data_IF_394415976168
#
_entry.id   IF_394415976168
#
_cell.length_a   1.000
_cell.length_b   1.000
_cell.length_c   1.000
_cell.angle_alpha   90.00
_cell.angle_beta   90.00
_cell.angle_gamma   90.00
#
_symmetry.space_group_name_H-M   'P 1'
#
loop_
_entity.id
_entity.type
_entity.pdbx_description
1 polymer ?
2 non-polymer ?
3 water ?
#
# COMPACT_ATOMS: atom_id res chain seq x y z
N UNK A 3 -30.93 -5.94 19.01
CA UNK A 3 -30.38 -4.62 18.93
C UNK A 3 -29.00 -4.55 19.59
N UNK A 4 -28.94 -5.06 20.80
CA UNK A 4 -27.73 -5.15 21.59
C UNK A 4 -26.67 -5.94 20.85
N UNK A 5 -27.05 -6.93 20.10
CA UNK A 5 -26.08 -7.71 19.37
C UNK A 5 -25.63 -7.13 18.04
N UNK A 6 -26.36 -6.13 17.52
CA UNK A 6 -26.04 -5.49 16.25
C UNK A 6 -25.02 -4.34 16.32
N UNK A 7 -23.81 -4.73 16.64
CA UNK A 7 -22.73 -3.85 16.94
C UNK A 7 -21.47 -4.65 16.59
N UNK A 8 -20.65 -4.16 15.67
CA UNK A 8 -19.39 -4.83 15.36
C UNK A 8 -18.17 -3.95 15.67
N UNK A 9 -17.04 -4.61 15.94
CA UNK A 9 -15.80 -3.93 16.22
C UNK A 9 -14.79 -4.21 15.09
N UNK A 10 -14.23 -3.13 14.54
CA UNK A 10 -13.35 -3.20 13.38
C UNK A 10 -12.07 -2.46 13.70
N UNK A 11 -10.94 -3.14 13.56
CA UNK A 11 -9.67 -2.51 13.88
C UNK A 11 -9.36 -1.41 12.89
N UNK A 12 -8.58 -0.44 13.33
CA UNK A 12 -8.07 0.59 12.46
C UNK A 12 -6.79 1.17 13.07
N UNK A 13 -6.19 2.15 12.40
CA UNK A 13 -4.91 2.66 12.85
C UNK A 13 -5.08 3.94 13.67
N UNK A 14 -5.15 5.07 12.98
CA UNK A 14 -5.36 6.34 13.65
C UNK A 14 -5.30 7.48 12.66
N UNK A 15 -5.37 8.70 13.18
CA UNK A 15 -5.27 9.88 12.34
C UNK A 15 -6.26 9.90 11.19
N UNK A 16 -5.80 10.45 10.07
CA UNK A 16 -6.65 10.74 8.93
C UNK A 16 -7.23 9.47 8.30
N UNK A 17 -6.44 8.39 8.31
CA UNK A 17 -6.89 7.12 7.76
C UNK A 17 -8.13 6.67 8.51
N UNK A 18 -8.03 6.59 9.83
CA UNK A 18 -9.14 6.15 10.67
C UNK A 18 -10.37 7.07 10.55
N UNK A 19 -10.14 8.38 10.51
CA UNK A 19 -11.22 9.33 10.37
C UNK A 19 -11.96 9.09 9.08
N UNK A 20 -11.21 8.74 8.03
CA UNK A 20 -11.82 8.53 6.74
C UNK A 20 -12.52 7.19 6.60
N UNK A 21 -11.99 6.16 7.26
CA UNK A 21 -12.70 4.90 7.36
C UNK A 21 -14.04 5.11 8.06
N UNK A 22 -14.03 5.89 9.14
CA UNK A 22 -15.27 6.18 9.88
C UNK A 22 -16.26 6.93 8.99
N UNK A 23 -15.78 7.99 8.36
CA UNK A 23 -16.62 8.84 7.53
C UNK A 23 -17.19 8.14 6.29
N UNK A 24 -16.35 7.34 5.64
CA UNK A 24 -16.71 6.81 4.32
C UNK A 24 -17.08 5.34 4.29
N UNK A 25 -16.79 4.63 5.37
CA UNK A 25 -17.14 3.21 5.45
C UNK A 25 -18.05 2.89 6.63
N UNK A 26 -17.60 3.21 7.85
CA UNK A 26 -18.34 2.87 9.07
C UNK A 26 -19.69 3.59 9.17
N UNK A 27 -19.67 4.92 9.02
CA UNK A 27 -20.90 5.71 9.16
C UNK A 27 -21.98 5.37 8.11
N UNK A 28 -21.62 5.38 6.81
CA UNK A 28 -22.60 5.00 5.78
C UNK A 28 -23.17 3.60 5.98
N UNK A 29 -22.32 2.66 6.39
CA UNK A 29 -22.77 1.29 6.63
C UNK A 29 -23.79 1.23 7.77
N UNK A 30 -23.48 1.93 8.87
CA UNK A 30 -24.39 1.99 10.01
C UNK A 30 -25.75 2.48 9.54
N UNK A 31 -25.74 3.53 8.72
CA UNK A 31 -26.97 4.13 8.23
C UNK A 31 -27.79 3.14 7.42
N UNK A 32 -27.13 2.39 6.54
CA UNK A 32 -27.88 1.51 5.65
C UNK A 32 -28.27 0.20 6.31
N UNK A 33 -27.49 -0.23 7.29
CA UNK A 33 -27.67 -1.56 7.86
C UNK A 33 -28.30 -1.55 9.25
N UNK A 34 -28.20 -0.41 9.93
CA UNK A 34 -28.59 -0.32 11.33
C UNK A 34 -27.60 -0.97 12.28
N UNK A 35 -26.46 -1.38 11.75
CA UNK A 35 -25.44 -2.05 12.55
C UNK A 35 -24.41 -1.03 13.00
N UNK A 36 -24.25 -0.90 14.31
CA UNK A 36 -23.25 0.02 14.83
C UNK A 36 -21.83 -0.48 14.56
N UNK A 37 -20.94 0.44 14.23
CA UNK A 37 -19.54 0.08 14.01
C UNK A 37 -18.64 0.90 14.93
N UNK A 38 -17.81 0.21 15.70
CA UNK A 38 -16.77 0.87 16.49
C UNK A 38 -15.41 0.60 15.85
N UNK A 39 -14.70 1.67 15.50
CA UNK A 39 -13.34 1.53 14.99
C UNK A 39 -12.38 1.59 16.17
N UNK A 40 -11.55 0.56 16.31
CA UNK A 40 -10.60 0.46 17.42
C UNK A 40 -9.19 0.82 16.99
N UNK A 41 -8.70 2.02 17.39
CA UNK A 41 -7.35 2.44 17.01
C UNK A 41 -6.25 1.56 17.62
N UNK A 42 -5.15 1.39 16.89
CA UNK A 42 -4.05 0.58 17.38
C UNK A 42 -3.01 0.32 16.31
N UNK A 43 -1.86 -0.21 16.72
CA UNK A 43 -0.81 -0.59 15.78
C UNK A 43 -1.08 -1.97 15.20
N UNK A 44 -0.49 -2.23 14.05
CA UNK A 44 -0.65 -3.51 13.38
C UNK A 44 -0.27 -4.68 14.27
N UNK A 45 0.94 -4.65 14.88
CA UNK A 45 1.41 -5.73 15.75
C UNK A 45 0.53 -5.95 16.98
N UNK A 46 0.03 -4.87 17.58
CA UNK A 46 -0.81 -4.97 18.77
C UNK A 46 -2.17 -5.60 18.44
N UNK A 47 -2.79 -5.13 17.37
CA UNK A 47 -4.05 -5.71 16.92
C UNK A 47 -3.91 -7.20 16.63
N UNK A 48 -2.89 -7.56 15.85
CA UNK A 48 -2.67 -8.96 15.50
C UNK A 48 -2.44 -9.82 16.72
N UNK A 49 -1.57 -9.38 17.64
CA UNK A 49 -1.31 -10.18 18.84
C UNK A 49 -2.57 -10.35 19.67
N UNK A 50 -3.36 -9.28 19.77
CA UNK A 50 -4.59 -9.35 20.54
C UNK A 50 -5.53 -10.39 19.95
N UNK A 51 -5.66 -10.40 18.63
CA UNK A 51 -6.49 -11.39 17.96
C UNK A 51 -5.89 -12.78 18.10
N UNK A 52 -4.57 -12.87 17.95
CA UNK A 52 -3.87 -14.13 18.14
C UNK A 52 -4.13 -14.71 19.52
N UNK A 53 -4.05 -13.85 20.54
CA UNK A 53 -4.10 -14.27 21.94
C UNK A 53 -5.51 -14.61 22.39
N UNK A 54 -6.50 -14.23 21.60
CA UNK A 54 -7.87 -14.31 22.06
C UNK A 54 -8.33 -15.73 22.35
N UNK A 55 -9.16 -15.85 23.38
CA UNK A 55 -9.80 -17.10 23.71
C UNK A 55 -11.30 -16.83 23.88
N UNK A 56 -12.13 -17.71 23.36
CA UNK A 56 -13.57 -17.55 23.49
C UNK A 56 -14.08 -16.53 22.53
N UNK A 57 -14.83 -15.54 23.04
CA UNK A 57 -15.36 -14.50 22.16
C UNK A 57 -14.27 -13.50 21.84
N UNK A 58 -13.97 -13.33 20.54
CA UNK A 58 -12.93 -12.38 20.10
C UNK A 58 -13.36 -10.96 20.42
N UNK A 59 -12.39 -10.07 20.63
CA UNK A 59 -12.73 -8.67 20.91
C UNK A 59 -13.14 -7.95 19.63
N UNK A 60 -12.61 -8.41 18.49
CA UNK A 60 -12.87 -7.77 17.21
C UNK A 60 -13.55 -8.70 16.22
N UNK A 61 -14.40 -8.12 15.38
CA UNK A 61 -15.13 -8.87 14.35
C UNK A 61 -14.48 -8.76 12.97
N UNK A 62 -13.83 -7.63 12.71
CA UNK A 62 -13.17 -7.40 11.44
C UNK A 62 -11.72 -7.00 11.67
N UNK A 63 -10.81 -7.76 11.09
CA UNK A 63 -9.39 -7.47 11.18
C UNK A 63 -9.05 -6.60 10.00
N UNK A 64 -8.58 -5.40 10.27
CA UNK A 64 -8.23 -4.48 9.20
C UNK A 64 -6.94 -3.77 9.54
N UNK A 65 -5.84 -4.24 8.99
CA UNK A 65 -4.53 -3.65 9.22
C UNK A 65 -3.45 -4.18 8.28
N UNK A 66 -2.20 -3.82 8.55
CA UNK A 66 -1.07 -4.11 7.67
C UNK A 66 -0.84 -5.57 7.30
N UNK A 67 -0.26 -5.76 6.12
CA UNK A 67 -0.05 -7.08 5.56
C UNK A 67 0.87 -8.01 6.35
N UNK A 68 1.99 -7.49 6.84
CA UNK A 68 2.93 -8.30 7.61
C UNK A 68 2.29 -9.00 8.80
N UNK A 69 1.59 -8.21 9.62
CA UNK A 69 0.95 -8.75 10.80
C UNK A 69 -0.29 -9.56 10.46
N UNK A 70 -1.01 -9.15 9.41
CA UNK A 70 -2.14 -9.94 8.94
C UNK A 70 -1.68 -11.33 8.52
N UNK A 71 -0.50 -11.40 7.93
CA UNK A 71 0.03 -12.70 7.52
C UNK A 71 0.21 -13.60 8.73
N UNK A 72 0.41 -13.01 9.91
CA UNK A 72 0.51 -13.79 11.14
C UNK A 72 -0.81 -14.53 11.41
N UNK A 73 -1.91 -13.82 11.24
CA UNK A 73 -3.24 -14.36 11.50
C UNK A 73 -3.62 -15.39 10.46
N UNK A 74 -3.13 -15.20 9.25
CA UNK A 74 -3.29 -16.20 8.20
C UNK A 74 -2.62 -17.50 8.60
N UNK A 75 -1.37 -17.41 9.03
CA UNK A 75 -0.59 -18.56 9.43
C UNK A 75 -1.18 -19.28 10.65
N UNK A 76 -1.88 -18.53 11.50
CA UNK A 76 -2.46 -19.09 12.72
C UNK A 76 -3.96 -19.43 12.58
N UNK A 77 -4.49 -19.36 11.36
CA UNK A 77 -5.87 -19.75 11.08
C UNK A 77 -6.91 -18.96 11.88
N UNK A 78 -6.73 -17.65 11.99
CA UNK A 78 -7.63 -16.83 12.80
C UNK A 78 -8.69 -16.10 11.98
N UNK A 79 -8.69 -16.29 10.67
CA UNK A 79 -9.57 -15.54 9.79
C UNK A 79 -10.58 -16.46 9.11
N UNK A 80 -11.81 -16.02 8.95
CA UNK A 80 -12.82 -16.87 8.34
C UNK A 80 -12.73 -16.83 6.82
N UNK A 81 -13.09 -17.94 6.18
CA UNK A 81 -13.14 -18.00 4.73
C UNK A 81 -14.21 -17.04 4.18
N UNK A 82 -13.88 -16.36 3.09
CA UNK A 82 -14.84 -15.49 2.42
C UNK A 82 -14.72 -15.68 0.92
N UNK A 83 -15.85 -15.51 0.22
CA UNK A 83 -15.86 -15.57 -1.23
C UNK A 83 -17.02 -14.79 -1.80
N UNK A 84 -17.20 -14.89 -3.11
CA UNK A 84 -18.23 -14.14 -3.82
C UNK A 84 -19.66 -14.47 -3.38
N UNK A 85 -19.85 -15.66 -2.81
CA UNK A 85 -21.17 -16.02 -2.27
C UNK A 85 -21.46 -15.21 -1.02
N UNK A 86 -20.52 -15.21 -0.08
CA UNK A 86 -20.73 -14.56 1.20
C UNK A 86 -20.42 -13.06 1.18
N UNK A 87 -19.53 -12.65 0.29
CA UNK A 87 -19.13 -11.25 0.17
C UNK A 87 -19.12 -10.91 -1.32
N UNK A 88 -20.30 -10.59 -1.88
CA UNK A 88 -20.49 -10.39 -3.32
C UNK A 88 -19.48 -9.41 -3.94
N UNK A 89 -19.09 -8.38 -3.20
CA UNK A 89 -18.12 -7.40 -3.71
C UNK A 89 -16.81 -8.05 -4.17
N UNK A 90 -16.45 -9.19 -3.58
CA UNK A 90 -15.20 -9.85 -3.96
C UNK A 90 -15.15 -10.20 -5.45
N UNK A 91 -16.32 -10.31 -6.07
CA UNK A 91 -16.38 -10.60 -7.50
C UNK A 91 -15.82 -9.45 -8.33
N UNK A 92 -15.83 -8.25 -7.76
CA UNK A 92 -15.35 -7.06 -8.46
C UNK A 92 -13.92 -6.66 -8.08
N UNK A 93 -13.28 -7.48 -7.26
CA UNK A 93 -11.91 -7.23 -6.84
C UNK A 93 -10.97 -8.17 -7.59
N UNK A 94 -10.03 -7.62 -8.37
CA UNK A 94 -9.06 -8.47 -9.07
C UNK A 94 -8.29 -9.42 -8.14
N UNK A 95 -7.95 -10.59 -8.67
CA UNK A 95 -7.32 -11.64 -7.87
C UNK A 95 -6.05 -11.22 -7.13
N UNK A 96 -5.26 -10.34 -7.74
CA UNK A 96 -4.01 -9.93 -7.12
C UNK A 96 -4.17 -9.32 -5.73
N UNK A 97 -5.31 -8.67 -5.48
CA UNK A 97 -5.57 -8.05 -4.19
C UNK A 97 -5.97 -9.07 -3.13
N UNK A 98 -6.27 -10.28 -3.59
CA UNK A 98 -6.71 -11.36 -2.72
C UNK A 98 -5.67 -12.50 -2.63
N UNK A 99 -4.71 -12.49 -3.55
CA UNK A 99 -3.84 -13.65 -3.74
C UNK A 99 -3.07 -14.13 -2.51
N UNK A 100 -2.63 -13.21 -1.65
CA UNK A 100 -1.83 -13.61 -0.50
C UNK A 100 -2.65 -14.23 0.65
N UNK A 101 -3.96 -14.06 0.62
CA UNK A 101 -4.74 -14.23 1.85
C UNK A 101 -5.52 -15.55 1.98
N UNK A 102 -5.19 -16.48 1.10
CA UNK A 102 -5.71 -17.84 1.17
C UNK A 102 -7.23 -17.92 1.33
N UNK A 103 -7.92 -17.07 0.57
CA UNK A 103 -9.37 -17.06 0.55
C UNK A 103 -10.01 -16.50 1.80
N UNK A 104 -9.21 -15.81 2.60
CA UNK A 104 -9.69 -15.27 3.87
C UNK A 104 -9.45 -13.77 3.99
N UNK A 105 -9.22 -13.09 2.86
CA UNK A 105 -8.93 -11.66 2.94
C UNK A 105 -8.77 -10.92 1.62
N UNK A 106 -8.71 -9.60 1.71
CA UNK A 106 -8.45 -8.77 0.55
C UNK A 106 -7.86 -7.42 0.96
N UNK A 107 -6.93 -6.90 0.18
CA UNK A 107 -6.55 -5.50 0.34
C UNK A 107 -7.82 -4.67 0.17
N UNK A 108 -7.92 -3.56 0.88
CA UNK A 108 -9.11 -2.70 0.75
C UNK A 108 -8.80 -1.28 0.28
N UNK A 109 -7.53 -1.02 0.00
CA UNK A 109 -7.11 0.10 -0.82
C UNK A 109 -5.69 -0.19 -1.28
N UNK A 110 -5.19 0.56 -2.26
CA UNK A 110 -3.77 0.45 -2.59
C UNK A 110 -3.14 1.83 -2.78
N UNK A 111 -1.95 2.02 -2.20
CA UNK A 111 -1.14 3.20 -2.51
C UNK A 111 0.06 2.71 -3.31
N UNK A 112 0.54 3.56 -4.23
CA UNK A 112 1.49 3.10 -5.25
C UNK A 112 2.79 3.87 -5.27
N UNK A 113 3.90 3.15 -5.20
CA UNK A 113 5.21 3.75 -5.37
C UNK A 113 5.54 3.88 -6.86
N UNK A 114 5.77 5.12 -7.29
CA UNK A 114 6.23 5.38 -8.63
C UNK A 114 7.48 6.23 -8.52
N UNK A 115 7.69 7.09 -9.50
CA UNK A 115 8.86 7.97 -9.51
C UNK A 115 8.42 9.42 -9.41
N UNK A 116 8.81 10.10 -8.33
CA UNK A 116 8.46 11.50 -8.14
C UNK A 116 9.63 12.40 -8.51
N UNK A 117 9.35 13.55 -9.12
CA UNK A 117 10.43 14.41 -9.61
C UNK A 117 10.02 15.89 -9.71
N UNK A 118 11.02 16.75 -9.91
CA UNK A 118 10.82 18.17 -10.15
C UNK A 118 10.97 18.46 -11.64
N UNK A 119 9.88 18.86 -12.31
CA UNK A 119 9.99 19.13 -13.75
C UNK A 119 11.05 20.20 -14.07
N UNK A 120 11.32 21.10 -13.13
CA UNK A 120 12.28 22.17 -13.39
C UNK A 120 13.72 21.68 -13.32
N UNK A 121 13.90 20.44 -12.89
CA UNK A 121 15.22 19.85 -12.86
C UNK A 121 15.34 18.78 -13.94
N UNK A 122 14.20 18.17 -14.27
CA UNK A 122 14.14 17.08 -15.22
C UNK A 122 12.93 17.25 -16.11
N UNK A 123 13.11 17.96 -17.22
CA UNK A 123 11.97 18.25 -18.08
C UNK A 123 11.43 16.96 -18.69
N UNK A 124 10.14 16.72 -18.46
CA UNK A 124 9.51 15.52 -18.97
C UNK A 124 9.73 14.30 -18.11
N UNK A 125 10.57 14.44 -17.09
CA UNK A 125 10.83 13.38 -16.15
C UNK A 125 11.37 12.14 -16.83
N UNK A 126 10.94 10.99 -16.36
CA UNK A 126 11.32 9.69 -16.91
C UNK A 126 10.03 8.89 -17.10
N UNK A 127 10.08 7.79 -17.82
CA UNK A 127 8.86 7.03 -18.10
C UNK A 127 8.85 5.67 -17.43
N UNK A 128 10.01 5.21 -16.98
CA UNK A 128 10.14 3.86 -16.44
C UNK A 128 11.15 3.78 -15.31
N UNK A 129 11.04 2.71 -14.51
CA UNK A 129 12.04 2.41 -13.49
C UNK A 129 13.41 2.22 -14.14
N UNK A 130 13.41 1.58 -15.31
CA UNK A 130 14.64 1.31 -16.03
C UNK A 130 15.31 2.63 -16.44
N UNK A 131 14.52 3.56 -16.96
CA UNK A 131 15.05 4.87 -17.35
C UNK A 131 15.59 5.59 -16.11
N UNK A 132 14.80 5.60 -15.04
CA UNK A 132 15.23 6.16 -13.77
C UNK A 132 16.60 5.63 -13.33
N UNK A 133 16.73 4.30 -13.34
CA UNK A 133 17.99 3.66 -12.96
C UNK A 133 19.15 4.04 -13.89
N UNK A 134 18.97 3.85 -15.19
CA UNK A 134 20.06 4.02 -16.13
C UNK A 134 20.49 5.47 -16.24
N UNK A 135 19.54 6.40 -16.19
CA UNK A 135 19.89 7.82 -16.20
C UNK A 135 20.58 8.24 -14.90
N UNK A 136 20.15 7.66 -13.78
CA UNK A 136 20.84 7.93 -12.51
C UNK A 136 22.31 7.50 -12.60
N UNK A 137 22.53 6.26 -13.04
CA UNK A 137 23.87 5.68 -13.16
C UNK A 137 24.75 6.45 -14.16
N UNK A 138 24.13 7.01 -15.20
CA UNK A 138 24.89 7.79 -16.20
C UNK A 138 25.27 9.16 -15.65
N UNK A 139 24.69 9.51 -14.50
CA UNK A 139 25.03 10.74 -13.82
C UNK A 139 24.22 11.93 -14.29
N UNK A 140 23.15 11.66 -15.03
CA UNK A 140 22.32 12.74 -15.59
C UNK A 140 21.57 13.58 -14.55
N UNK A 141 21.35 13.02 -13.37
CA UNK A 141 20.66 13.78 -12.32
C UNK A 141 21.66 14.28 -11.27
N UNK A 142 22.96 14.14 -11.54
CA UNK A 142 23.96 14.53 -10.57
C UNK A 142 23.81 13.70 -9.30
N UNK A 143 24.06 14.29 -8.15
CA UNK A 143 23.90 13.59 -6.90
C UNK A 143 22.61 14.04 -6.20
N UNK A 144 21.52 14.08 -6.95
CA UNK A 144 20.28 14.64 -6.44
C UNK A 144 19.15 13.61 -6.40
N UNK A 145 19.55 12.34 -6.34
CA UNK A 145 18.60 11.24 -6.27
C UNK A 145 18.44 10.81 -4.81
N UNK A 146 17.21 10.50 -4.40
CA UNK A 146 16.94 9.94 -3.07
C UNK A 146 16.33 8.55 -3.25
N UNK A 147 16.34 7.72 -2.21
CA UNK A 147 15.85 6.35 -2.32
C UNK A 147 15.37 5.83 -0.95
N UNK A 148 14.39 4.94 -0.95
CA UNK A 148 13.85 4.38 0.29
C UNK A 148 14.92 3.69 1.15
N UNK A 149 15.02 4.06 2.42
CA UNK A 149 15.89 3.31 3.32
C UNK A 149 15.29 1.95 3.63
N UNK A 150 16.04 0.88 3.36
CA UNK A 150 15.51 -0.48 3.57
C UNK A 150 14.98 -0.71 4.99
N UNK A 151 15.75 -0.27 5.99
CA UNK A 151 15.39 -0.51 7.39
C UNK A 151 14.25 0.34 7.95
N UNK A 152 13.63 1.18 7.14
CA UNK A 152 12.70 2.16 7.69
C UNK A 152 11.21 1.86 7.47
N UNK A 153 10.91 0.68 6.95
CA UNK A 153 9.52 0.32 6.66
C UNK A 153 8.80 1.39 5.82
N UNK A 154 9.47 1.82 4.75
CA UNK A 154 8.88 2.75 3.81
C UNK A 154 8.87 2.15 2.40
N UNK A 155 8.59 0.85 2.34
CA UNK A 155 8.44 0.09 1.10
C UNK A 155 9.71 -0.06 0.27
N UNK A 156 10.86 0.02 0.94
CA UNK A 156 12.13 -0.20 0.27
C UNK A 156 12.24 -1.58 -0.34
N UNK A 157 11.87 -2.60 0.43
CA UNK A 157 11.92 -3.97 -0.06
C UNK A 157 11.14 -4.11 -1.35
N UNK A 158 10.00 -3.43 -1.42
CA UNK A 158 9.11 -3.51 -2.59
C UNK A 158 9.76 -2.92 -3.85
N UNK A 159 10.32 -1.73 -3.74
CA UNK A 159 10.99 -1.10 -4.88
C UNK A 159 12.15 -1.97 -5.38
N UNK A 160 12.98 -2.45 -4.45
CA UNK A 160 14.08 -3.35 -4.82
C UNK A 160 13.58 -4.62 -5.53
N UNK A 161 12.45 -5.15 -5.08
CA UNK A 161 11.85 -6.30 -5.75
C UNK A 161 11.62 -6.04 -7.24
N UNK A 162 11.18 -4.82 -7.57
CA UNK A 162 10.98 -4.44 -8.96
C UNK A 162 12.32 -4.45 -9.70
N UNK A 163 13.38 -4.02 -9.01
CA UNK A 163 14.71 -4.05 -9.61
C UNK A 163 15.12 -5.50 -9.90
N UNK A 164 14.82 -6.40 -8.97
CA UNK A 164 15.11 -7.81 -9.17
C UNK A 164 14.39 -8.36 -10.39
N UNK A 165 13.16 -7.91 -10.61
CA UNK A 165 12.37 -8.38 -11.75
C UNK A 165 12.86 -7.82 -13.08
N UNK A 166 13.17 -6.53 -13.10
CA UNK A 166 13.62 -5.89 -14.34
C UNK A 166 15.02 -6.34 -14.76
N UNK A 167 15.93 -6.39 -13.79
CA UNK A 167 17.34 -6.69 -14.06
C UNK A 167 17.77 -8.11 -13.71
N UNK A 168 16.90 -8.88 -13.08
CA UNK A 168 17.25 -10.22 -12.64
C UNK A 168 16.17 -11.23 -13.00
N UNK A 169 16.07 -12.28 -12.19
CA UNK A 169 15.17 -13.39 -12.48
C UNK A 169 13.78 -13.24 -11.85
N UNK A 170 13.55 -12.14 -11.15
CA UNK A 170 12.24 -11.88 -10.57
C UNK A 170 12.29 -11.18 -9.22
N UNK A 171 11.13 -11.06 -8.59
CA UNK A 171 11.01 -10.34 -7.31
C UNK A 171 11.95 -10.87 -6.23
N UNK A 172 12.29 -12.14 -6.28
CA UNK A 172 13.12 -12.74 -5.25
C UNK A 172 14.62 -12.70 -5.51
N UNK A 173 15.03 -12.04 -6.59
CA UNK A 173 16.45 -11.96 -6.93
C UNK A 173 17.08 -10.79 -6.20
N UNK A 174 17.47 -11.03 -4.96
CA UNK A 174 17.96 -9.95 -4.12
C UNK A 174 19.36 -9.47 -4.53
N UNK A 175 20.16 -10.38 -5.10
CA UNK A 175 21.49 -10.00 -5.60
C UNK A 175 21.34 -8.96 -6.69
N UNK A 176 20.50 -9.26 -7.67
CA UNK A 176 20.24 -8.34 -8.77
C UNK A 176 19.66 -7.02 -8.27
N UNK A 177 18.72 -7.11 -7.33
CA UNK A 177 18.13 -5.94 -6.69
C UNK A 177 19.18 -5.04 -6.05
N UNK A 178 20.00 -5.63 -5.19
CA UNK A 178 21.07 -4.89 -4.54
C UNK A 178 22.14 -4.40 -5.52
N UNK A 179 22.48 -5.24 -6.50
CA UNK A 179 23.46 -4.85 -7.50
C UNK A 179 23.00 -3.63 -8.30
N UNK A 180 21.70 -3.53 -8.58
CA UNK A 180 21.15 -2.38 -9.28
C UNK A 180 21.33 -1.12 -8.44
N UNK A 181 20.91 -1.18 -7.18
CA UNK A 181 21.02 -0.03 -6.29
C UNK A 181 22.47 0.35 -6.06
N UNK A 182 23.34 -0.66 -6.04
CA UNK A 182 24.76 -0.41 -5.85
C UNK A 182 25.32 0.44 -6.99
N UNK A 183 24.79 0.24 -8.18
CA UNK A 183 25.15 1.06 -9.36
C UNK A 183 24.71 2.52 -9.17
N UNK A 184 23.60 2.71 -8.46
CA UNK A 184 23.03 4.04 -8.28
C UNK A 184 23.62 4.76 -7.08
N UNK A 185 24.19 3.98 -6.16
CA UNK A 185 24.62 4.49 -4.85
C UNK A 185 25.42 5.82 -4.86
N UNK A 186 26.36 5.99 -5.80
CA UNK A 186 27.17 7.21 -5.83
C UNK A 186 26.35 8.49 -6.02
N UNK A 187 25.15 8.35 -6.60
CA UNK A 187 24.34 9.48 -6.99
C UNK A 187 23.20 9.73 -6.02
N UNK A 188 23.12 8.91 -4.98
CA UNK A 188 22.07 9.04 -3.96
C UNK A 188 22.58 9.83 -2.77
N UNK A 189 21.91 10.95 -2.47
CA UNK A 189 22.34 11.81 -1.38
C UNK A 189 21.60 11.49 -0.07
N UNK A 190 20.50 10.74 -0.16
CA UNK A 190 19.71 10.44 1.03
C UNK A 190 18.90 9.17 0.87
N UNK A 191 19.04 8.29 1.86
CA UNK A 191 18.15 7.14 1.98
C UNK A 191 17.10 7.54 3.02
N UNK A 192 15.90 7.83 2.55
CA UNK A 192 14.91 8.47 3.41
C UNK A 192 14.18 7.49 4.31
N UNK A 193 13.68 8.00 5.43
CA UNK A 193 13.17 7.16 6.49
C UNK A 193 11.70 7.39 6.82
N UNK A 194 11.04 8.32 6.12
CA UNK A 194 9.62 8.55 6.36
C UNK A 194 8.83 8.72 5.05
N UNK A 195 7.55 8.38 5.10
CA UNK A 195 6.66 8.47 3.93
C UNK A 195 6.57 9.87 3.31
N UNK A 196 6.67 10.90 4.15
CA UNK A 196 6.54 12.28 3.71
C UNK A 196 7.85 12.82 3.10
N UNK A 197 8.92 12.04 3.20
CA UNK A 197 10.24 12.49 2.75
C UNK A 197 10.36 12.84 1.26
N UNK A 198 9.85 11.99 0.35
CA UNK A 198 9.99 12.40 -1.05
C UNK A 198 9.42 13.80 -1.35
N UNK A 199 8.24 14.11 -0.83
CA UNK A 199 7.64 15.41 -1.10
C UNK A 199 8.51 16.55 -0.55
N UNK A 200 8.94 16.40 0.71
CA UNK A 200 9.80 17.41 1.34
C UNK A 200 11.12 17.58 0.59
N UNK A 201 11.78 16.47 0.28
CA UNK A 201 13.05 16.53 -0.44
C UNK A 201 12.88 17.24 -1.78
N UNK A 202 11.81 16.89 -2.50
CA UNK A 202 11.52 17.51 -3.80
C UNK A 202 11.17 18.99 -3.68
N UNK A 203 10.26 19.31 -2.77
CA UNK A 203 9.77 20.70 -2.63
C UNK A 203 10.77 21.66 -1.99
N UNK A 204 11.71 21.11 -1.22
CA UNK A 204 12.76 21.92 -0.61
C UNK A 204 13.80 22.28 -1.64
N UNK A 205 13.81 21.53 -2.75
CA UNK A 205 14.81 21.68 -3.78
C UNK A 205 16.03 20.81 -3.57
N UNK A 206 16.11 20.11 -2.43
CA UNK A 206 17.29 19.30 -2.15
C UNK A 206 17.39 18.10 -3.11
N UNK A 207 16.25 17.48 -3.39
CA UNK A 207 16.23 16.33 -4.25
C UNK A 207 15.59 16.64 -5.60
N UNK A 208 15.98 15.89 -6.63
CA UNK A 208 15.44 16.12 -7.97
C UNK A 208 14.49 15.00 -8.38
N UNK A 209 14.74 13.79 -7.89
CA UNK A 209 14.00 12.62 -8.32
C UNK A 209 14.24 11.44 -7.38
N UNK A 210 13.27 10.54 -7.29
CA UNK A 210 13.40 9.35 -6.48
C UNK A 210 12.03 8.73 -6.32
N UNK A 211 11.95 7.57 -5.64
CA UNK A 211 10.65 6.91 -5.47
C UNK A 211 9.72 7.71 -4.57
N UNK A 212 8.44 7.75 -4.92
CA UNK A 212 7.45 8.49 -4.15
C UNK A 212 6.06 7.91 -4.35
N UNK A 213 5.15 8.28 -3.46
CA UNK A 213 3.79 7.73 -3.49
C UNK A 213 2.88 8.57 -4.38
N UNK A 214 1.99 7.89 -5.09
CA UNK A 214 1.10 8.61 -6.01
C UNK A 214 0.25 9.65 -5.29
N UNK A 215 -0.52 9.23 -4.30
CA UNK A 215 -1.41 10.15 -3.60
C UNK A 215 -0.69 11.31 -2.95
N UNK A 216 0.34 11.00 -2.18
CA UNK A 216 1.13 12.03 -1.51
C UNK A 216 1.68 13.05 -2.51
N UNK A 217 2.18 12.56 -3.64
CA UNK A 217 2.77 13.43 -4.65
C UNK A 217 1.67 14.27 -5.33
N UNK A 218 0.50 13.67 -5.55
CA UNK A 218 -0.62 14.39 -6.18
C UNK A 218 -1.02 15.58 -5.32
N UNK A 219 -1.12 15.35 -4.02
CA UNK A 219 -1.46 16.42 -3.07
C UNK A 219 -0.45 17.57 -3.17
N UNK A 220 0.83 17.23 -3.17
CA UNK A 220 1.89 18.23 -3.31
C UNK A 220 1.83 18.92 -4.67
N UNK A 221 1.59 18.14 -5.72
CA UNK A 221 1.45 18.71 -7.06
C UNK A 221 0.34 19.74 -7.10
N UNK A 222 -0.77 19.46 -6.42
CA UNK A 222 -1.95 20.34 -6.45
C UNK A 222 -1.70 21.62 -5.66
N UNK A 223 -1.09 21.49 -4.49
CA UNK A 223 -0.93 22.63 -3.59
C UNK A 223 0.18 23.53 -4.08
N UNK A 224 0.94 23.03 -5.04
CA UNK A 224 2.18 23.64 -5.44
C UNK A 224 2.08 24.04 -6.91
N UNK A 225 0.90 23.87 -7.47
CA UNK A 225 0.65 24.21 -8.86
C UNK A 225 1.68 23.61 -9.84
N UNK A 226 2.00 22.32 -9.61
CA UNK A 226 2.78 21.54 -10.55
C UNK A 226 4.28 21.47 -10.32
N UNK A 227 4.75 21.92 -9.17
CA UNK A 227 6.21 21.96 -8.93
C UNK A 227 6.81 20.56 -8.82
N UNK A 228 5.98 19.60 -8.40
CA UNK A 228 6.40 18.20 -8.38
C UNK A 228 5.40 17.38 -9.17
N UNK A 229 5.87 16.27 -9.74
CA UNK A 229 4.98 15.39 -10.50
C UNK A 229 5.35 13.95 -10.20
N UNK A 230 4.42 13.05 -10.54
CA UNK A 230 4.58 11.63 -10.26
C UNK A 230 4.52 10.86 -11.56
N UNK A 231 5.40 9.86 -11.68
CA UNK A 231 5.44 9.00 -12.86
C UNK A 231 4.84 7.65 -12.57
N UNK A 232 3.90 7.25 -13.40
CA UNK A 232 3.38 5.89 -13.44
C UNK A 232 4.33 5.10 -14.33
N UNK A 233 5.27 4.33 -13.74
CA UNK A 233 6.33 3.71 -14.55
C UNK A 233 5.78 2.68 -15.52
N UNK A 234 6.36 2.58 -16.70
CA UNK A 234 5.82 1.66 -17.70
C UNK A 234 5.82 0.18 -17.27
N UNK A 235 6.74 -0.20 -16.40
CA UNK A 235 6.78 -1.57 -15.88
C UNK A 235 5.70 -1.78 -14.82
N UNK A 236 5.07 -0.70 -14.41
CA UNK A 236 4.06 -0.72 -13.36
C UNK A 236 4.55 -0.08 -12.07
N UNK A 237 3.66 0.62 -11.38
CA UNK A 237 3.94 1.08 -10.03
C UNK A 237 3.86 -0.11 -9.05
N UNK A 238 4.57 0.00 -7.94
CA UNK A 238 4.59 -1.06 -6.94
C UNK A 238 3.71 -0.65 -5.80
N UNK A 239 2.65 -1.42 -5.57
CA UNK A 239 1.57 -0.98 -4.72
C UNK A 239 1.38 -1.90 -3.54
N UNK A 240 0.93 -1.30 -2.44
CA UNK A 240 0.67 -2.05 -1.23
C UNK A 240 -0.56 -1.44 -0.59
N UNK A 241 -1.14 -2.16 0.35
CA UNK A 241 -2.31 -1.64 1.03
C UNK A 241 -2.68 -2.48 2.24
N UNK A 242 -3.59 -1.95 3.07
CA UNK A 242 -4.02 -2.66 4.27
C UNK A 242 -4.97 -3.80 3.88
N UNK A 243 -5.06 -4.81 4.74
CA UNK A 243 -5.89 -5.98 4.43
C UNK A 243 -7.12 -6.01 5.32
N UNK A 244 -8.23 -6.49 4.77
CA UNK A 244 -9.44 -6.68 5.54
C UNK A 244 -9.83 -8.16 5.59
N UNK A 245 -10.25 -8.61 6.76
CA UNK A 245 -10.63 -10.01 6.95
C UNK A 245 -11.66 -10.16 8.07
N UNK A 246 -12.45 -11.22 7.98
CA UNK A 246 -13.40 -11.59 9.02
C UNK A 246 -12.73 -12.47 10.08
N UNK A 247 -12.84 -12.05 11.35
CA UNK A 247 -12.27 -12.79 12.48
C UNK A 247 -13.08 -14.02 12.87
N UNK A 248 -12.47 -15.19 12.80
CA UNK A 248 -13.15 -16.44 13.16
C UNK A 248 -13.76 -16.35 14.55
N UNK A 249 -15.05 -16.69 14.67
CA UNK A 249 -15.71 -16.73 15.97
C UNK A 249 -16.32 -15.42 16.42
N UNK A 250 -16.15 -14.37 15.62
CA UNK A 250 -16.80 -13.10 15.91
C UNK A 250 -18.22 -13.11 15.34
N UNK A 251 -18.81 -11.93 15.19
CA UNK A 251 -20.13 -11.83 14.58
C UNK A 251 -19.96 -11.90 13.06
N UNK A 252 -19.75 -13.11 12.56
CA UNK A 252 -19.22 -13.32 11.22
C UNK A 252 -20.11 -12.81 10.11
N UNK A 253 -21.43 -12.94 10.29
CA UNK A 253 -22.36 -12.49 9.26
C UNK A 253 -22.43 -10.97 9.16
N UNK A 254 -22.42 -10.28 10.30
CA UNK A 254 -22.36 -8.83 10.29
C UNK A 254 -21.01 -8.35 9.72
N UNK A 255 -19.93 -9.03 10.12
CA UNK A 255 -18.59 -8.71 9.63
C UNK A 255 -18.49 -8.87 8.11
N UNK A 256 -19.04 -9.95 7.57
CA UNK A 256 -19.05 -10.17 6.12
C UNK A 256 -19.88 -9.07 5.45
N UNK A 257 -20.95 -8.65 6.12
CA UNK A 257 -21.79 -7.58 5.60
C UNK A 257 -21.03 -6.27 5.56
N UNK A 258 -20.29 -5.96 6.63
CA UNK A 258 -19.46 -4.77 6.60
C UNK A 258 -18.39 -4.86 5.50
N UNK A 259 -17.72 -6.00 5.42
CA UNK A 259 -16.67 -6.16 4.41
C UNK A 259 -17.26 -5.99 3.01
N UNK A 260 -18.44 -6.55 2.80
CA UNK A 260 -19.09 -6.42 1.51
C UNK A 260 -19.34 -4.96 1.16
N UNK A 261 -19.75 -4.18 2.15
CA UNK A 261 -19.97 -2.75 1.92
C UNK A 261 -18.65 -2.03 1.66
N UNK A 262 -17.64 -2.32 2.48
CA UNK A 262 -16.36 -1.61 2.42
C UNK A 262 -15.66 -1.82 1.09
N UNK A 263 -15.88 -2.98 0.50
CA UNK A 263 -15.25 -3.34 -0.76
C UNK A 263 -16.16 -3.00 -1.94
N UNK A 264 -17.34 -2.50 -1.62
CA UNK A 264 -18.33 -2.16 -2.64
C UNK A 264 -17.97 -0.84 -3.34
N UNK A 265 -18.64 -0.59 -4.46
CA UNK A 265 -18.30 0.54 -5.32
C UNK A 265 -18.47 1.90 -4.63
N UNK A 266 -19.55 2.06 -3.87
CA UNK A 266 -19.85 3.35 -3.25
C UNK A 266 -18.82 3.73 -2.18
N UNK A 267 -18.52 2.80 -1.28
CA UNK A 267 -17.57 3.08 -0.22
C UNK A 267 -16.13 3.15 -0.75
N UNK A 268 -15.80 2.29 -1.70
CA UNK A 268 -14.46 2.31 -2.28
C UNK A 268 -14.19 3.67 -2.91
N UNK A 269 -15.16 4.17 -3.69
CA UNK A 269 -14.97 5.45 -4.33
C UNK A 269 -14.83 6.56 -3.30
N UNK A 270 -15.74 6.57 -2.33
CA UNK A 270 -15.77 7.66 -1.36
C UNK A 270 -14.49 7.69 -0.52
N UNK A 271 -14.07 6.53 -0.02
CA UNK A 271 -12.87 6.44 0.79
C UNK A 271 -11.61 6.75 -0.03
N UNK A 272 -11.47 6.12 -1.19
CA UNK A 272 -10.24 6.28 -1.96
C UNK A 272 -10.07 7.68 -2.54
N UNK A 273 -11.17 8.31 -2.97
CA UNK A 273 -11.10 9.68 -3.45
C UNK A 273 -10.65 10.64 -2.34
N UNK A 274 -11.16 10.40 -1.13
CA UNK A 274 -10.82 11.24 0.02
C UNK A 274 -9.34 11.11 0.41
N UNK A 275 -8.82 9.89 0.30
CA UNK A 275 -7.45 9.59 0.73
C UNK A 275 -6.42 9.66 -0.40
N UNK A 276 -6.85 9.89 -1.63
CA UNK A 276 -5.97 9.76 -2.79
C UNK A 276 -5.34 8.36 -2.87
N UNK A 277 -6.18 7.35 -2.68
CA UNK A 277 -5.79 5.95 -2.83
C UNK A 277 -6.44 5.36 -4.08
N UNK A 278 -5.93 4.20 -4.50
CA UNK A 278 -6.57 3.42 -5.53
C UNK A 278 -7.53 2.41 -4.95
N UNK A 279 -8.71 2.27 -5.57
CA UNK A 279 -9.72 1.32 -5.13
C UNK A 279 -9.43 -0.07 -5.66
N UNK A 280 -9.73 -1.08 -4.85
CA UNK A 280 -9.55 -2.47 -5.26
C UNK A 280 -10.79 -3.03 -5.97
N UNK A 281 -11.86 -2.24 -6.03
CA UNK A 281 -13.06 -2.61 -6.77
C UNK A 281 -12.93 -2.05 -8.20
N UNK A 282 -12.92 -2.92 -9.20
CA UNK A 282 -12.72 -2.49 -10.56
C UNK A 282 -13.86 -1.63 -11.13
N UNK A 283 -14.99 -1.59 -10.43
CA UNK A 283 -16.15 -0.83 -10.90
C UNK A 283 -16.00 0.66 -10.65
N UNK A 284 -15.12 1.02 -9.72
CA UNK A 284 -14.98 2.43 -9.33
C UNK A 284 -14.48 3.32 -10.48
N UNK A 285 -15.20 4.41 -10.74
CA UNK A 285 -14.80 5.38 -11.75
C UNK A 285 -14.51 6.70 -11.03
N UNK A 286 -13.36 7.28 -11.32
CA UNK A 286 -12.85 8.39 -10.50
C UNK A 286 -13.26 9.75 -11.01
N UNK A 287 -13.29 10.70 -10.08
CA UNK A 287 -13.51 12.10 -10.41
C UNK A 287 -12.35 12.61 -11.23
N UNK A 288 -12.49 13.86 -11.68
CA UNK A 288 -11.47 14.53 -12.47
C UNK A 288 -10.17 14.70 -11.70
N UNK A 289 -10.26 14.74 -10.37
CA UNK A 289 -9.08 14.94 -9.54
C UNK A 289 -8.08 13.80 -9.66
N UNK A 290 -8.57 12.59 -9.98
CA UNK A 290 -7.72 11.41 -9.94
C UNK A 290 -7.72 10.58 -11.22
N UNK A 291 -8.82 10.70 -11.96
CA UNK A 291 -9.08 9.92 -13.17
C UNK A 291 -7.87 9.84 -14.11
N UNK A 292 -7.17 10.97 -14.25
CA UNK A 292 -6.10 11.06 -15.24
C UNK A 292 -4.71 10.69 -14.71
N UNK A 293 -4.57 10.50 -13.41
CA UNK A 293 -3.23 10.28 -12.85
C UNK A 293 -3.05 9.05 -11.95
N UNK A 294 -4.11 8.65 -11.27
CA UNK A 294 -4.06 7.43 -10.48
C UNK A 294 -3.68 6.26 -11.37
N UNK A 295 -2.71 5.45 -10.94
CA UNK A 295 -2.32 4.30 -11.79
C UNK A 295 -3.46 3.30 -11.89
N UNK A 296 -3.62 2.71 -13.07
CA UNK A 296 -4.72 1.78 -13.34
C UNK A 296 -4.69 0.56 -12.42
N UNK A 297 -5.88 0.14 -12.00
CA UNK A 297 -6.03 -1.02 -11.13
C UNK A 297 -5.40 -2.25 -11.78
N UNK A 298 -5.43 -2.30 -13.11
CA UNK A 298 -4.92 -3.45 -13.85
C UNK A 298 -3.41 -3.43 -14.00
N UNK A 299 -2.80 -2.25 -13.90
CA UNK A 299 -1.38 -2.10 -14.19
C UNK A 299 -0.47 -2.23 -12.96
N UNK A 300 -0.98 -1.96 -11.77
CA UNK A 300 -0.11 -1.90 -10.59
C UNK A 300 0.42 -3.28 -10.22
N UNK A 301 1.63 -3.32 -9.66
CA UNK A 301 2.28 -4.57 -9.31
C UNK A 301 2.33 -4.76 -7.80
N UNK A 302 1.96 -5.94 -7.35
CA UNK A 302 2.01 -6.26 -5.93
C UNK A 302 3.01 -7.39 -5.73
N UNK A 303 3.88 -7.24 -4.74
CA UNK A 303 4.86 -8.27 -4.45
C UNK A 303 4.34 -9.21 -3.36
N UNK A 304 4.58 -10.51 -3.57
CA UNK A 304 4.14 -11.56 -2.65
C UNK A 304 4.55 -11.28 -1.21
N UNK A 305 3.57 -11.14 -0.32
CA UNK A 305 3.86 -10.87 1.09
C UNK A 305 4.80 -11.91 1.70
N UNK A 306 4.50 -13.18 1.49
CA UNK A 306 5.33 -14.28 2.02
C UNK A 306 6.77 -14.18 1.53
N UNK A 307 6.92 -13.83 0.26
CA UNK A 307 8.25 -13.67 -0.33
C UNK A 307 9.03 -12.55 0.36
N UNK A 308 8.40 -11.40 0.54
CA UNK A 308 9.04 -10.27 1.21
C UNK A 308 9.52 -10.62 2.62
N UNK A 309 8.66 -11.29 3.37
CA UNK A 309 8.98 -11.70 4.73
C UNK A 309 10.15 -12.69 4.75
N UNK A 310 10.09 -13.65 3.83
CA UNK A 310 11.09 -14.70 3.78
C UNK A 310 12.48 -14.17 3.43
N UNK A 311 12.52 -13.17 2.55
CA UNK A 311 13.79 -12.70 2.01
C UNK A 311 14.37 -11.51 2.78
N UNK A 312 13.62 -10.97 3.73
CA UNK A 312 14.02 -9.73 4.39
C UNK A 312 15.39 -9.81 5.06
N UNK A 313 15.63 -10.87 5.83
CA UNK A 313 16.92 -11.03 6.51
C UNK A 313 18.10 -11.02 5.55
N UNK A 314 18.06 -11.87 4.53
CA UNK A 314 19.12 -11.91 3.52
C UNK A 314 19.26 -10.57 2.80
N UNK A 315 18.13 -9.97 2.44
CA UNK A 315 18.16 -8.67 1.76
C UNK A 315 18.87 -7.62 2.60
N UNK A 316 18.53 -7.56 3.89
CA UNK A 316 19.16 -6.64 4.83
C UNK A 316 20.67 -6.86 4.91
N UNK A 317 21.06 -8.13 4.99
CA UNK A 317 22.46 -8.53 5.01
C UNK A 317 23.21 -7.99 3.79
N UNK A 318 22.68 -8.26 2.60
CA UNK A 318 23.27 -7.77 1.35
C UNK A 318 23.34 -6.25 1.34
N UNK A 319 22.27 -5.61 1.81
CA UNK A 319 22.22 -4.16 1.93
C UNK A 319 23.38 -3.68 2.80
N UNK A 320 23.46 -4.20 4.02
CA UNK A 320 24.49 -3.75 4.96
C UNK A 320 25.89 -3.99 4.39
N UNK A 321 25.98 -4.87 3.40
CA UNK A 321 27.26 -5.29 2.87
C UNK A 321 27.74 -4.44 1.69
N UNK A 322 26.78 -4.18 0.80
CA UNK A 322 26.98 -3.43 -0.36
C UNK A 322 26.40 -2.02 -0.43
N UNK A 323 25.50 -1.60 0.46
CA UNK A 323 24.85 -0.31 0.40
C UNK A 323 25.26 0.66 1.49
N UNK A 324 24.91 0.29 2.71
CA UNK A 324 25.26 1.06 3.90
C UNK A 324 26.42 0.41 4.63
X LIG B 1 -17.10 -7.57 20.74
X LIG B 1 -17.37 -8.15 22.01
X LIG B 1 -17.76 -8.43 19.66
X LIG B 1 -18.36 -7.63 18.66
X LIG B 1 -16.73 -9.38 19.03
X LIG B 1 -17.41 -10.46 18.42
#
# INVERSE_FOLDING_TARGET
>A
XSLADDHIYVTSSGGSFLENVRKHMAEPFEKQSGVKVTLVPGTNPAHALKILSSRGTPPYDVAAFGGNDMYRLIRAKKLAQVDEKSVPSLADVPEKFKADWEGCGSLYDYSSVGIAYRPDKIQGGVKSWKEFVERTVAGEFGKQVFFNNLSSNVRGAEVLSMFGKIYGSGYGDIEASIATLERMKPHIFKFFTAFNDPVVLLTSGEGAIGPGWDGRTFIAEDSTKGMVKWVDPTEGAVSSGPVMAVVKGGKEDLAKAFMNYALGEEAQKAFCEAMYYGAVNRKVQYSEKLKHRLPSIDSVQLVDTALLIKNMSALLDLWNKRIASEGHHHHHH
>B hetero
1 GOL C1 O1 C2 O2 C3 O3
#
